data_IF_891839459965
#
_entry.id   IF_891839459965
#
_cell.length_a   1.000
_cell.length_b   1.000
_cell.length_c   1.000
_cell.angle_alpha   90.00
_cell.angle_beta   90.00
_cell.angle_gamma   90.00
#
_symmetry.space_group_name_H-M   'P 1'
#
loop_
_entity.id
_entity.type
_entity.pdbx_description
1 polymer ?
#
# COMPACT_ATOMS: atom_id res chain seq x y z
N UNK A 1 46.14 -25.98 47.67
CA UNK A 1 45.91 -25.06 47.04
C UNK A 1 45.74 -25.60 45.56
N UNK A 2 43.91 -25.80 45.39
CA UNK A 2 43.41 -26.15 44.37
C UNK A 2 42.46 -24.81 43.73
N UNK A 3 42.81 -24.52 42.83
CA UNK A 3 41.84 -22.65 42.74
C UNK A 3 41.18 -23.16 41.17
N UNK A 4 39.94 -23.19 41.42
CA UNK A 4 38.99 -23.68 40.14
C UNK A 4 38.88 -22.61 39.63
N UNK A 5 39.22 -22.35 38.56
CA UNK A 5 39.03 -21.34 37.00
C UNK A 5 37.73 -21.30 36.48
N UNK A 6 36.53 -20.57 37.11
CA UNK A 6 35.19 -20.92 36.79
C UNK A 6 35.25 -19.87 35.59
N UNK A 7 35.11 -20.41 34.26
CA UNK A 7 34.92 -19.54 33.52
C UNK A 7 33.54 -19.16 32.67
N UNK A 8 33.00 -17.99 33.09
CA UNK A 8 31.83 -18.02 32.50
C UNK A 8 31.57 -17.86 31.31
N UNK A 9 31.13 -18.55 30.37
CA UNK A 9 31.05 -18.73 28.70
C UNK A 9 29.42 -17.14 28.55
N UNK A 10 29.44 -16.16 28.56
CA UNK A 10 28.41 -15.44 28.33
C UNK A 10 28.41 -15.52 26.68
N UNK A 11 27.27 -16.17 25.90
CA UNK A 11 26.74 -16.54 24.81
C UNK A 11 26.08 -15.07 25.10
N UNK A 12 26.56 -14.32 23.73
CA UNK A 12 25.79 -13.19 23.35
C UNK A 12 24.67 -13.81 22.41
N UNK A 13 23.43 -14.14 23.13
CA UNK A 13 22.32 -14.48 21.60
C UNK A 13 22.04 -12.57 20.83
N UNK A 14 22.63 -13.05 19.63
CA UNK A 14 22.05 -11.89 18.63
C UNK A 14 20.95 -12.19 17.73
N UNK A 15 19.93 -11.24 18.17
CA UNK A 15 18.62 -11.71 17.79
C UNK A 15 18.63 -10.87 16.53
N UNK A 16 18.49 -11.53 15.39
CA UNK A 16 18.76 -11.36 13.93
C UNK A 16 16.92 -11.03 14.35
N UNK A 17 17.20 -9.75 13.50
CA UNK A 17 15.46 -8.93 13.40
C UNK A 17 15.45 -9.25 12.01
N UNK A 18 15.18 -10.14 11.58
CA UNK A 18 14.02 -10.61 10.35
C UNK A 18 12.76 -9.14 9.92
N UNK A 19 13.55 -7.84 9.61
CA UNK A 19 12.90 -6.84 8.89
C UNK A 19 11.84 -7.66 8.25
N UNK A 20 10.42 -8.56 8.02
CA UNK A 20 9.73 -8.47 7.27
C UNK A 20 9.22 -7.60 6.56
N UNK A 21 9.37 -7.27 5.03
CA UNK A 21 8.92 -6.42 4.13
C UNK A 21 7.41 -5.79 4.05
N UNK A 22 6.77 -4.97 4.80
CA UNK A 22 5.79 -4.60 5.12
C UNK A 22 4.91 -3.64 3.99
N UNK A 23 3.53 -3.82 3.85
CA UNK A 23 2.78 -3.48 2.59
C UNK A 23 2.72 -1.80 2.83
N UNK A 24 2.52 -1.50 4.55
CA UNK A 24 2.76 0.22 4.17
C UNK A 24 3.93 0.58 4.08
N UNK A 25 3.84 2.41 4.36
CA UNK A 25 4.75 3.19 3.67
C UNK A 25 4.56 3.96 2.08
N UNK A 26 5.95 4.14 1.83
CA UNK A 26 4.99 4.66 0.43
C UNK A 26 5.33 4.37 -0.75
N UNK A 27 4.52 4.86 -1.81
CA UNK A 27 4.15 3.66 -2.94
C UNK A 27 4.06 4.64 -3.87
N UNK A 28 5.22 4.81 -5.17
CA UNK A 28 4.67 4.79 -6.44
C UNK A 28 4.15 4.04 -7.45
N UNK A 29 2.56 4.93 -7.67
CA UNK A 29 1.65 4.16 -8.89
C UNK A 29 2.43 4.55 -10.54
N UNK A 30 1.70 3.56 -11.49
CA UNK A 30 2.25 3.58 -12.75
C UNK A 30 0.88 3.47 -13.18
N UNK A 31 0.62 4.13 -14.73
CA UNK A 31 -0.29 4.00 -15.30
C UNK A 31 0.23 2.35 -16.44
N UNK A 32 -1.00 1.88 -16.50
CA UNK A 32 -0.71 0.42 -16.77
C UNK A 32 -0.75 0.56 -18.68
N UNK A 33 -1.06 1.44 -19.23
CA UNK A 33 -0.80 1.83 -20.27
C UNK A 33 0.23 2.86 -20.78
N UNK A 34 0.46 3.27 -20.28
CA UNK A 34 1.40 4.59 -20.81
C UNK A 34 3.06 4.34 -19.90
N UNK A 35 2.71 3.54 -18.48
CA UNK A 35 4.16 3.45 -18.06
C UNK A 35 4.40 4.70 -17.30
N UNK A 36 4.05 5.51 -17.19
CA UNK A 36 3.69 7.07 -16.36
C UNK A 36 3.04 6.86 -15.18
N UNK A 37 4.42 7.71 -14.36
CA UNK A 37 4.61 7.72 -13.24
C UNK A 37 3.35 8.31 -12.71
N UNK A 38 2.24 8.36 -11.89
CA UNK A 38 1.17 9.03 -11.55
C UNK A 38 0.85 9.75 -9.99
N UNK A 39 1.43 9.16 -9.21
CA UNK A 39 1.16 9.70 -8.13
C UNK A 39 1.70 9.02 -6.83
N UNK A 40 2.15 9.64 -5.55
CA UNK A 40 2.69 8.51 -4.53
C UNK A 40 1.00 8.34 -3.57
N UNK A 41 1.16 7.06 -3.46
CA UNK A 41 0.36 6.83 -2.36
C UNK A 41 0.99 6.60 -0.90
N UNK A 42 0.76 6.84 0.43
CA UNK A 42 0.67 6.83 1.70
C UNK A 42 -0.17 5.11 1.85
N UNK A 43 0.56 3.82 1.95
CA UNK A 43 -0.30 3.07 2.92
C UNK A 43 0.00 2.94 4.20
N UNK A 44 -1.33 2.99 4.89
CA UNK A 44 -0.79 2.82 6.67
C UNK A 44 -2.09 2.22 6.66
N UNK A 45 -1.93 1.87 8.44
CA UNK A 45 -2.54 0.94 9.25
C UNK A 45 -3.40 1.87 9.85
N UNK A 46 -5.00 1.51 10.69
CA UNK A 46 -5.88 1.97 11.40
C UNK A 46 -6.68 0.97 11.78
N UNK A 47 -7.11 1.13 13.30
CA UNK A 47 -8.42 -0.03 13.46
C UNK A 47 -7.52 -1.16 13.23
N UNK A 48 -6.85 -1.94 12.83
CA UNK A 48 -6.41 -3.60 12.16
C UNK A 48 -6.85 -3.33 10.93
N UNK A 49 -6.58 -2.59 10.16
CA UNK A 49 -7.14 -2.41 8.60
C UNK A 49 -6.16 -1.39 7.98
N UNK A 50 -5.95 -1.90 6.61
CA UNK A 50 -5.38 -1.09 5.89
C UNK A 50 -5.70 0.07 4.52
N UNK A 51 -5.57 1.17 4.99
CA UNK A 51 -5.48 2.37 4.03
C UNK A 51 -4.75 2.97 3.07
N UNK A 52 -5.26 3.63 2.17
CA UNK A 52 -3.88 4.23 1.42
C UNK A 52 -4.31 5.78 0.93
N UNK A 53 -3.72 6.72 1.14
CA UNK A 53 -3.87 8.16 1.27
C UNK A 53 -3.26 8.70 -0.05
N UNK A 54 -3.48 9.13 -0.93
CA UNK A 54 -2.77 9.99 -2.16
C UNK A 54 -1.76 11.28 -1.38
N UNK A 55 -0.63 11.38 -1.44
CA UNK A 55 0.19 12.21 -0.25
C UNK A 55 0.47 12.98 -1.88
N UNK A 56 0.94 12.77 -3.25
CA UNK A 56 1.25 13.54 -3.93
C UNK A 56 0.93 13.13 -5.81
N UNK A 57 0.55 14.06 -6.30
CA UNK A 57 0.59 14.14 -7.95
C UNK A 57 2.02 14.33 -8.51
N UNK A 58 2.13 13.50 -9.04
CA UNK A 58 4.02 13.49 -9.57
C UNK A 58 3.18 14.15 -11.25
N UNK A 59 2.29 14.25 -12.06
CA UNK A 59 1.97 14.78 -12.89
C UNK A 59 1.60 15.92 -12.99
N UNK A 60 2.23 17.34 -13.31
CA UNK A 60 1.88 18.46 -12.97
C UNK A 60 1.19 19.14 -13.45
N UNK A 61 0.47 18.52 -14.29
CA UNK A 61 -0.90 19.08 -15.24
C UNK A 61 -2.46 18.42 -14.48
N UNK A 62 -1.74 17.20 -13.70
CA UNK A 62 -3.10 17.12 -13.32
C UNK A 62 -2.73 17.41 -11.42
N UNK A 63 -2.17 18.27 -10.85
CA UNK A 63 -1.57 18.81 -10.00
C UNK A 63 -2.93 19.84 -9.68
N UNK A 64 -3.32 19.92 -8.21
CA UNK A 64 -4.97 20.29 -8.25
C UNK A 64 -6.17 19.75 -8.49
N UNK A 65 -6.11 18.80 -9.38
CA UNK A 65 -7.06 17.61 -9.50
C UNK A 65 -8.09 17.64 -8.43
N UNK A 66 -9.51 17.70 -8.94
CA UNK A 66 -10.72 17.54 -7.67
C UNK A 66 -11.52 15.82 -8.48
N UNK A 67 -11.64 15.55 -7.99
CA UNK A 67 -12.61 13.96 -7.96
C UNK A 67 -14.07 14.31 -8.12
N UNK A 68 -14.23 15.08 -9.44
CA UNK A 68 -15.87 15.68 -9.75
C UNK A 68 -16.51 14.55 -10.09
N UNK A 69 -16.08 13.16 -10.49
CA UNK A 69 -16.68 12.23 -10.56
C UNK A 69 -17.40 11.45 -9.61
N UNK A 70 -16.84 11.37 -8.64
CA UNK A 70 -16.17 10.87 -7.24
C UNK A 70 -17.94 10.82 -6.76
N UNK A 71 -18.58 10.01 -6.29
CA UNK A 71 -20.07 10.78 -4.87
C UNK A 71 -19.57 10.71 -3.65
N UNK A 72 -20.82 11.06 -2.82
CA UNK A 72 -20.77 11.15 -1.16
C UNK A 72 -19.85 12.02 -1.20
N UNK A 73 -18.67 11.76 0.15
CA UNK A 73 -18.22 12.59 0.73
C UNK A 73 -16.40 12.87 0.24
N UNK A 74 -16.77 12.21 -1.17
CA UNK A 74 -15.22 12.46 -1.73
C UNK A 74 -15.43 13.15 -2.74
N UNK A 75 -17.06 13.54 -3.24
CA UNK A 75 -17.42 14.49 -4.83
C UNK A 75 -16.39 15.89 -4.16
N UNK A 76 -15.72 16.52 -5.67
CA UNK A 76 -15.50 17.39 -5.45
C UNK A 76 -13.98 17.38 -4.20
N UNK A 77 -13.56 16.74 -4.02
CA UNK A 77 -12.24 16.87 -3.18
C UNK A 77 -10.89 16.77 -3.93
N UNK A 78 -9.89 17.83 -3.80
CA UNK A 78 -8.80 18.01 -4.37
C UNK A 78 -8.53 15.96 -4.59
N UNK A 79 -7.80 15.42 -5.21
CA UNK A 79 -7.39 14.13 -5.47
C UNK A 79 -6.16 13.95 -4.62
N UNK A 80 -5.18 14.76 -4.27
CA UNK A 80 -4.25 14.90 -3.12
C UNK A 80 -4.60 14.65 -2.23
N UNK A 81 -4.65 14.08 -0.85
CA UNK A 81 -5.51 13.78 0.29
C UNK A 81 -6.58 12.94 0.46
N UNK A 82 -7.19 12.56 -0.86
CA UNK A 82 -8.37 11.45 -0.70
C UNK A 82 -7.64 10.17 -0.10
N UNK A 83 -8.15 9.33 0.49
CA UNK A 83 -8.03 8.24 0.70
C UNK A 83 -8.99 6.99 -0.27
N UNK A 84 -8.04 6.56 -0.69
CA UNK A 84 -8.11 5.66 -2.07
C UNK A 84 -8.33 4.50 -1.42
N UNK A 85 -7.30 3.69 -0.89
CA UNK A 85 -7.80 2.36 -0.22
C UNK A 85 -8.55 2.28 1.10
N UNK A 86 -9.67 1.49 0.92
CA UNK A 86 -10.29 1.63 2.36
C UNK A 86 -10.27 0.17 2.83
N UNK A 87 -9.74 0.11 4.03
CA UNK A 87 -10.30 -0.66 5.06
C UNK A 87 -10.11 -2.53 4.52
N UNK A 88 -8.72 -2.70 3.93
CA UNK A 88 -8.32 -4.14 3.75
C UNK A 88 -8.48 -4.24 5.02
N UNK A 89 -8.20 -5.76 4.84
CA UNK A 89 -7.99 -7.01 6.10
C UNK A 89 -7.33 -7.87 5.89
N UNK A 90 -6.28 -8.19 6.44
CA UNK A 90 -5.04 -9.18 6.40
C UNK A 90 -5.90 -10.41 6.10
N UNK A 91 -5.51 -10.97 5.14
CA UNK A 91 -6.02 -12.48 4.67
C UNK A 91 -4.87 -13.15 4.51
N UNK A 92 -4.18 -14.37 4.76
CA UNK A 92 -2.63 -14.83 4.56
C UNK A 92 -1.79 -14.28 4.82
N UNK A 93 -1.18 -14.45 3.25
CA UNK A 93 -0.28 -13.35 2.32
C UNK A 93 -0.62 -12.10 1.67
N UNK A 94 -1.85 -11.83 1.54
CA UNK A 94 -2.45 -10.41 0.97
C UNK A 94 -3.46 -9.71 1.65
N UNK A 95 -3.58 -8.71 1.57
CA UNK A 95 -4.94 -7.90 2.13
C UNK A 95 -6.10 -7.26 1.40
N UNK A 96 -7.43 -7.69 1.51
CA UNK A 96 -8.57 -8.44 0.94
C UNK A 96 -9.92 -7.25 1.60
N UNK A 97 -11.12 -7.89 1.47
CA UNK A 97 -12.28 -7.15 1.96
C UNK A 97 -12.40 -5.85 1.64
N UNK A 98 -11.76 -4.89 1.26
CA UNK A 98 -12.09 -3.26 1.30
C UNK A 98 -12.20 -2.87 -0.42
N UNK A 99 -11.88 -1.73 -0.18
CA UNK A 99 -12.34 -1.15 -1.89
C UNK A 99 -10.81 -0.28 -2.38
N UNK A 100 -10.81 0.13 -3.46
CA UNK A 100 -10.34 1.45 -3.93
C UNK A 100 -10.94 2.00 -4.73
N UNK A 101 -10.84 3.16 -4.65
CA UNK A 101 -11.25 4.20 -5.56
C UNK A 101 -10.84 4.52 -6.75
N UNK A 102 -11.04 4.36 -8.21
CA UNK A 102 -10.15 5.00 -8.89
C UNK A 102 -11.11 6.77 -9.35
N UNK A 103 -9.94 8.16 -8.77
CA UNK A 103 -10.80 9.12 -8.94
C UNK A 103 -10.84 9.68 -10.11
N UNK A 104 -10.12 8.90 -11.51
CA UNK A 104 -10.56 9.45 -12.88
C UNK A 104 -11.82 8.80 -13.31
N UNK A 105 -12.37 8.03 -12.70
CA UNK A 105 -14.05 7.27 -13.18
C UNK A 105 -14.69 7.50 -11.85
N UNK A 106 -14.50 7.92 -11.08
CA UNK A 106 -15.30 8.29 -9.47
C UNK A 106 -15.43 7.01 -9.38
N UNK A 107 -15.26 5.78 -9.51
CA UNK A 107 -15.94 4.02 -8.95
C UNK A 107 -15.08 3.54 -7.88
N UNK A 108 -15.78 2.99 -6.81
CA UNK A 108 -15.16 1.78 -6.09
C UNK A 108 -15.22 0.56 -6.84
N UNK A 109 -13.71 0.23 -6.30
CA UNK A 109 -14.17 -1.50 -6.71
C UNK A 109 -13.34 -2.10 -5.77
N UNK A 110 -13.69 -3.88 -5.48
CA UNK A 110 -12.98 -4.29 -4.13
C UNK A 110 -11.56 -4.27 -4.42
N UNK A 111 -10.72 -4.47 -3.78
CA UNK A 111 -9.46 -4.37 -3.75
C UNK A 111 -8.78 -5.72 -3.17
N UNK A 112 -7.53 -5.98 -3.88
CA UNK A 112 -6.50 -6.50 -2.80
C UNK A 112 -5.42 -6.15 -3.19
N UNK A 113 -4.27 -6.29 -2.29
CA UNK A 113 -3.20 -5.92 -2.48
C UNK A 113 -2.30 -7.20 -1.85
N UNK A 114 -1.06 -7.27 -2.33
CA UNK A 114 -0.10 -8.41 -2.21
C UNK A 114 1.37 -7.86 -2.49
N UNK A 115 2.39 -8.12 -1.19
CA UNK A 115 4.26 -7.78 -2.11
C UNK A 115 4.22 -8.71 -2.59
N UNK A 116 5.11 -8.01 -3.75
CA UNK A 116 5.38 -9.12 -4.74
C UNK A 116 7.46 -8.96 -4.17
N UNK A 117 8.30 -9.55 -3.67
CA UNK A 117 8.84 -9.27 -2.61
C UNK A 117 9.39 -7.42 -1.88
N UNK A 118 9.92 -7.19 -1.68
CA UNK A 118 10.49 -5.72 -0.72
C UNK A 118 9.53 -4.79 -1.40
N UNK A 119 9.74 -4.67 -2.81
CA UNK A 119 9.71 -2.96 -3.49
C UNK A 119 8.77 -2.84 -4.25
N UNK A 120 7.59 -3.90 -4.20
CA UNK A 120 6.51 -4.08 -5.38
C UNK A 120 5.49 -4.70 -4.37
N UNK A 121 4.31 -3.95 -5.32
CA UNK A 121 2.85 -3.81 -4.40
C UNK A 121 2.05 -4.37 -5.52
N UNK A 122 1.68 -5.79 -5.66
CA UNK A 122 0.29 -5.84 -6.76
C UNK A 122 -1.02 -5.28 -6.06
N UNK A 123 -1.39 -4.14 -7.10
CA UNK A 123 -2.88 -3.61 -6.30
C UNK A 123 -3.88 -3.97 -7.58
N UNK A 124 -4.87 -4.77 -7.08
CA UNK A 124 -5.95 -5.32 -8.08
C UNK A 124 -7.44 -4.48 -7.39
N UNK A 125 -7.70 -4.29 -8.33
CA UNK A 125 -8.91 -3.78 -8.40
C UNK A 125 -9.98 -4.51 -9.63
N UNK A 126 -11.33 -4.85 -8.65
CA UNK A 126 -12.29 -5.41 -9.51
C UNK A 126 -13.62 -5.53 -9.25
N UNK A 127 -14.76 -5.56 -9.97
CA UNK A 127 -16.16 -6.06 -10.02
C UNK A 127 -16.67 -7.02 -9.67
N UNK A 128 -17.40 -6.84 -8.47
CA UNK A 128 -17.94 -8.37 -8.25
C UNK A 128 -17.15 -9.84 -8.03
N UNK A 129 -16.66 -9.99 -9.27
CA UNK A 129 -16.00 -11.47 -9.31
C UNK A 129 -14.00 -11.20 -9.34
N UNK A 130 -12.98 -11.59 -8.65
CA UNK A 130 -11.74 -10.81 -8.51
C UNK A 130 -11.00 -11.43 -10.04
N UNK A 131 -12.03 -12.42 -11.13
CA UNK A 131 -11.26 -12.87 -12.34
C UNK A 131 -11.69 -11.77 -13.06
N UNK A 132 -12.61 -10.80 -12.86
CA UNK A 132 -12.76 -9.54 -14.06
C UNK A 132 -12.38 -8.35 -13.25
N UNK A 133 -10.72 -8.53 -13.44
CA UNK A 133 -10.37 -6.98 -12.60
C UNK A 133 -8.93 -6.66 -13.48
N UNK A 134 -8.44 -5.76 -13.08
CA UNK A 134 -7.24 -5.67 -13.09
C UNK A 134 -6.36 -5.35 -12.08
N UNK A 135 -4.64 -6.09 -12.46
CA UNK A 135 -3.99 -5.43 -11.36
C UNK A 135 -2.70 -4.37 -11.92
N UNK A 136 -2.36 -3.55 -11.17
CA UNK A 136 -1.56 -2.09 -11.14
C UNK A 136 -0.58 -3.08 -10.50
N UNK A 137 1.04 -2.89 -10.79
CA UNK A 137 2.38 -2.77 -9.79
C UNK A 137 2.59 -1.50 -9.35
N UNK A 138 2.97 -1.49 -8.21
CA UNK A 138 2.93 0.03 -7.77
C UNK A 138 4.36 -0.58 -7.30
N UNK A 139 5.51 0.76 -6.92
CA UNK A 139 6.82 0.64 -6.61
C UNK A 139 7.17 1.24 -5.39
N UNK A 140 7.93 0.91 -4.60
CA UNK A 140 8.16 1.54 -3.03
C UNK A 140 9.08 2.66 -3.49
N UNK A 141 8.35 3.53 -2.65
CA UNK A 141 9.88 4.79 -2.70
C UNK A 141 10.78 4.70 -1.54
N UNK A 142 12.04 4.66 -2.10
CA UNK A 142 13.12 4.83 -1.39
C UNK A 142 13.59 6.32 -1.11
#
# INVERSE_FOLDING_TARGET
MKNYFFTFLFVAVAGIFSVNAQVTGKWKTIDDKTGDAKSIVEIYEQNGKIYGKVVEILNPARKNSKCDKCDGADKGKPIEGLIIIKGLKKDGDKYTDGDILDPQKGKLYSCTIKLDGKDKLDVRGYMGISMLGRTQVWHRVK
#
